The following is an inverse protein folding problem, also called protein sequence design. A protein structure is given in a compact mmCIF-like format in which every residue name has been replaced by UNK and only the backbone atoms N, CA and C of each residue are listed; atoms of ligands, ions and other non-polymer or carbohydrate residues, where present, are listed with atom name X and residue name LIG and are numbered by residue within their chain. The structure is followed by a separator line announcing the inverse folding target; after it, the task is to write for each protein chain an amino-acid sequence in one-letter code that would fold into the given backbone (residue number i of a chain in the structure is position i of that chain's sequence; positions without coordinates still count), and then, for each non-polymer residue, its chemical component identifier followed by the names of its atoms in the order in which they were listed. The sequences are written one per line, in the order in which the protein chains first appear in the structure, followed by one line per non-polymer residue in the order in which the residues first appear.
data_IF_078030449071
#
_entry.id   IF_078030449071
#
_cell.length_a   1.000
_cell.length_b   1.000
_cell.length_c   1.000
_cell.angle_alpha   90.00
_cell.angle_beta   90.00
_cell.angle_gamma   90.00
#
_symmetry.space_group_name_H-M   'P 1'
#
loop_
_entity.id
_entity.type
_entity.pdbx_description
1 polymer ?
#
# COMPACT_ATOMS: atom_id res chain seq x y z
N UNK A 1 -4.20 -18.05 -8.69
CA UNK A 1 -3.71 -16.32 -8.94
C UNK A 1 -3.17 -16.04 -9.96
N UNK A 2 -3.76 -14.98 -11.18
CA UNK A 2 -3.03 -14.50 -12.22
C UNK A 2 -1.73 -13.95 -11.74
N UNK A 3 -0.57 -14.34 -13.05
CA UNK A 3 0.68 -14.01 -12.69
C UNK A 3 1.00 -12.98 -13.02
N UNK A 4 0.11 -11.98 -12.92
CA UNK A 4 0.19 -10.11 -12.81
C UNK A 4 0.34 -9.60 -11.42
N UNK A 5 0.90 -8.28 -10.95
CA UNK A 5 0.39 -7.50 -10.60
C UNK A 5 1.08 -5.89 -10.47
N UNK A 6 -0.22 -5.42 -9.65
CA UNK A 6 -0.19 -3.74 -10.06
C UNK A 6 0.73 -3.48 -8.81
N UNK A 7 1.67 -2.37 -8.81
CA UNK A 7 2.21 -2.04 -8.13
C UNK A 7 1.91 -0.27 -7.71
N UNK A 8 0.94 0.28 -6.68
CA UNK A 8 0.88 1.87 -6.18
C UNK A 8 1.85 2.48 -5.36
N UNK A 9 2.40 3.49 -6.24
CA UNK A 9 3.73 3.82 -6.14
C UNK A 9 5.17 3.46 -5.93
N UNK A 10 5.62 3.27 -6.80
CA UNK A 10 6.65 1.85 -7.12
C UNK A 10 8.07 2.91 -7.11
N UNK A 11 8.15 4.10 -6.85
CA UNK A 11 9.45 4.80 -6.90
C UNK A 11 10.53 4.99 -6.70
N UNK A 12 10.92 4.05 -5.22
CA UNK A 12 11.81 4.15 -4.02
C UNK A 12 11.06 3.33 -3.37
N UNK A 13 12.29 3.17 -2.58
CA UNK A 13 12.06 2.36 -1.57
C UNK A 13 11.15 1.04 -1.47
N UNK A 14 10.48 0.66 -0.52
CA UNK A 14 9.26 -0.67 -0.46
C UNK A 14 8.96 -0.94 -1.77
N UNK A 15 8.32 0.23 -2.13
CA UNK A 15 7.37 -0.04 -3.39
C UNK A 15 7.91 -0.09 -5.01
N UNK A 16 8.97 0.28 -4.91
CA UNK A 16 10.44 -0.61 -5.90
C UNK A 16 11.00 -1.75 -5.67
N UNK A 17 11.17 -2.22 -4.50
CA UNK A 17 11.84 -3.27 -3.96
C UNK A 17 10.48 -4.19 -4.04
N UNK A 18 9.24 -4.21 -3.75
CA UNK A 18 8.07 -4.93 -4.16
C UNK A 18 8.21 -5.26 -5.70
N UNK A 19 8.50 -4.01 -6.55
CA UNK A 19 8.40 -4.48 -8.11
C UNK A 19 9.64 -6.03 -8.29
N UNK A 20 10.84 -5.16 -7.95
CA UNK A 20 11.64 -6.38 -7.79
C UNK A 20 11.49 -8.15 -7.44
N UNK A 21 11.09 -7.77 -6.38
CA UNK A 21 10.22 -9.53 -5.89
C UNK A 21 9.71 -10.06 -6.38
N UNK A 22 8.56 -9.45 -6.55
CA UNK A 22 7.31 -9.84 -7.54
C UNK A 22 7.77 -10.32 -8.80
N UNK A 23 8.79 -9.41 -9.24
CA UNK A 23 9.34 -9.83 -11.22
C UNK A 23 10.35 -11.13 -11.18
N UNK A 24 11.26 -11.19 -9.68
CA UNK A 24 11.68 -12.47 -9.19
C UNK A 24 11.02 -13.92 -8.81
N UNK A 25 9.81 -13.53 -8.63
CA UNK A 25 8.73 -14.69 -8.12
C UNK A 25 7.78 -14.92 -9.65
N UNK A 26 8.42 -14.46 -10.76
CA UNK A 26 7.96 -14.68 -11.79
C UNK A 26 6.40 -14.17 -12.37
N UNK A 27 6.30 -12.77 -11.50
CA UNK A 27 4.87 -12.33 -11.93
C UNK A 27 5.05 -10.98 -12.84
N UNK A 28 4.55 -11.22 -13.75
CA UNK A 28 4.41 -9.72 -14.97
C UNK A 28 3.94 -8.22 -14.04
N UNK A 29 5.12 -7.38 -13.45
CA UNK A 29 4.33 -6.77 -12.78
C UNK A 29 4.29 -4.83 -13.66
N UNK A 30 3.15 -4.26 -13.15
CA UNK A 30 2.61 -2.82 -13.71
C UNK A 30 2.99 -2.19 -12.65
N UNK A 31 3.67 -1.17 -12.47
CA UNK A 31 4.06 0.12 -11.40
C UNK A 31 3.55 1.04 -11.57
N UNK A 32 3.48 1.93 -10.92
CA UNK A 32 2.88 3.58 -11.12
C UNK A 32 4.09 4.08 -10.83
N UNK A 33 4.41 5.38 -10.91
CA UNK A 33 5.36 6.45 -10.52
C UNK A 33 4.45 8.05 -10.83
N UNK A 34 5.03 8.85 -10.04
CA UNK A 34 4.78 9.98 -10.43
C UNK A 34 5.50 10.91 -11.17
N UNK A 35 6.81 10.48 -11.15
CA UNK A 35 8.17 10.86 -12.38
C UNK A 35 8.48 9.65 -12.89
N UNK A 36 8.47 9.25 -14.30
CA UNK A 36 8.80 8.60 -15.37
C UNK A 36 10.29 8.02 -15.00
N UNK A 37 11.53 9.47 -14.56
CA UNK A 37 12.33 8.99 -14.61
C UNK A 37 12.62 7.83 -13.77
N UNK A 38 11.79 7.66 -12.60
CA UNK A 38 12.01 6.78 -11.26
C UNK A 38 11.54 5.74 -11.48
N UNK A 39 11.16 5.02 -12.74
CA UNK A 39 10.08 4.01 -13.02
C UNK A 39 11.22 2.78 -12.97
N UNK A 40 10.72 1.34 -12.31
CA UNK A 40 11.57 0.50 -11.51
C UNK A 40 12.11 -0.25 -13.19
N UNK A 41 13.18 -0.44 -13.79
CA UNK A 41 13.79 -1.07 -15.23
C UNK A 41 12.84 -2.82 -15.11
N UNK A 42 11.90 -3.56 -13.67
CA UNK A 42 11.84 -4.27 -13.76
C UNK A 42 10.60 -4.66 -14.19
N UNK A 43 9.88 -3.74 -14.16
CA UNK A 43 8.60 -3.58 -14.09
C UNK A 43 8.24 -3.61 -15.60
N UNK A 44 7.47 -4.49 -16.60
CA UNK A 44 7.19 -5.26 -17.92
C UNK A 44 5.82 -3.54 -18.30
N UNK A 45 5.49 -2.97 -17.60
CA UNK A 45 4.98 -1.47 -17.58
C UNK A 45 4.87 -0.40 -16.34
N UNK A 46 4.85 0.73 -16.75
CA UNK A 46 4.87 1.89 -15.85
C UNK A 46 3.94 2.85 -16.27
N UNK A 47 3.12 2.83 -15.47
CA UNK A 47 2.19 4.06 -15.42
C UNK A 47 2.34 5.54 -15.17
N UNK A 48 2.21 6.66 -14.77
CA UNK A 48 1.85 7.76 -14.38
C UNK A 48 1.03 7.83 -13.51
N UNK A 49 0.85 8.10 -12.12
CA UNK A 49 0.00 8.56 -11.24
C UNK A 49 0.08 9.23 -9.94
N UNK A 50 -0.56 10.20 -9.76
CA UNK A 50 -0.32 10.63 -8.43
C UNK A 50 -1.70 10.65 -7.77
N UNK A 51 -1.55 9.73 -6.67
CA UNK A 51 -2.61 9.29 -6.11
C UNK A 51 -3.91 10.11 -5.12
N UNK A 52 -3.14 11.34 -5.27
CA UNK A 52 -3.51 12.58 -4.44
C UNK A 52 -4.51 13.62 -5.84
N UNK A 53 -4.65 12.93 -6.93
CA UNK A 53 -4.83 13.79 -8.21
C UNK A 53 -5.83 12.57 -8.47
N UNK A 54 -7.16 13.22 -8.44
CA UNK A 54 -8.53 12.37 -9.11
C UNK A 54 -8.49 12.33 -10.35
N UNK A 55 -8.22 13.00 -11.31
CA UNK A 55 -7.81 12.87 -12.82
C UNK A 55 -7.05 12.03 -12.91
N UNK A 56 -5.90 12.10 -12.18
CA UNK A 56 -4.54 11.08 -12.15
C UNK A 56 -5.21 9.58 -11.93
N UNK A 57 -6.02 9.41 -11.30
CA UNK A 57 -6.26 8.28 -10.80
C UNK A 57 -7.62 8.18 -11.84
N UNK A 58 -7.99 8.57 -12.24
CA UNK A 58 -9.21 8.41 -13.59
C UNK A 58 -8.32 7.94 -14.91
N UNK A 59 -7.23 8.61 -14.84
CA UNK A 59 -6.61 8.46 -16.41
C UNK A 59 -5.87 6.90 -16.39
N UNK A 60 -5.56 6.81 -14.76
CA UNK A 60 -4.89 5.19 -15.04
C UNK A 60 -5.80 4.41 -14.86
N UNK A 61 -7.17 4.21 -14.35
CA UNK A 61 -8.48 3.60 -14.31
C UNK A 61 -8.29 3.22 -15.89
N UNK A 62 -8.61 3.97 -16.65
CA UNK A 62 -8.63 4.29 -18.37
C UNK A 62 -7.55 3.46 -18.77
N UNK A 63 -6.22 3.85 -18.38
CA UNK A 63 -5.21 3.34 -18.91
C UNK A 63 -5.20 1.44 -18.93
N UNK A 64 -5.69 1.23 -17.55
CA UNK A 64 -5.47 -0.28 -17.36
C UNK A 64 -7.17 -0.74 -17.42
N UNK A 65 -7.77 0.02 -18.45
CA UNK A 65 -9.33 -0.78 -18.38
C UNK A 65 -9.44 -2.01 -19.10
N UNK A 66 -10.07 -3.19 -18.99
CA UNK A 66 -9.77 -4.57 -19.45
C UNK A 66 -8.90 -5.44 -18.58
N UNK A 67 -7.87 -4.65 -18.20
CA UNK A 67 -6.83 -5.84 -17.63
C UNK A 67 -7.31 -6.19 -16.37
N UNK A 68 -6.67 -7.30 -16.11
CA UNK A 68 -6.58 -7.98 -14.77
C UNK A 68 -5.63 -8.33 -14.04
N UNK A 69 -5.42 -8.24 -12.74
CA UNK A 69 -4.26 -8.59 -11.84
C UNK A 69 -4.12 -9.32 -11.03
N UNK A 70 -3.75 -10.35 -10.58
CA UNK A 70 -3.51 -11.41 -9.43
C UNK A 70 -3.53 -10.81 -8.61
N UNK A 71 -2.78 -9.45 -8.69
CA UNK A 71 -2.36 -8.81 -7.26
C UNK A 71 -2.07 -7.07 -7.22
N UNK A 72 -3.33 -6.67 -6.38
CA UNK A 72 -2.86 -5.31 -6.72
C UNK A 72 -2.26 -4.73 -5.01
N UNK A 73 -1.83 -4.22 -5.51
CA UNK A 73 -0.86 -3.21 -3.99
C UNK A 73 -1.13 -2.10 -4.03
N UNK A 74 -1.58 -1.27 -2.89
CA UNK A 74 -1.43 0.61 -3.05
C UNK A 74 -0.10 0.41 -1.51
N UNK A 75 0.54 0.97 -1.97
CA UNK A 75 2.23 1.04 -1.26
C UNK A 75 2.10 2.26 -1.33
N UNK A 76 1.51 3.55 -1.69
CA UNK A 76 2.01 5.09 -1.64
C UNK A 76 1.92 5.50 -0.37
N UNK A 77 2.37 6.33 -0.12
CA UNK A 77 2.60 7.09 1.21
C UNK A 77 3.55 7.71 1.74
N UNK A 78 2.91 8.66 3.19
CA UNK A 78 3.91 9.39 3.39
C UNK A 78 4.14 9.54 4.97
N UNK A 79 5.20 9.61 5.54
CA UNK A 79 5.64 9.97 7.02
C UNK A 79 4.67 11.10 7.41
N UNK A 80 4.93 12.20 6.90
CA UNK A 80 4.61 13.49 7.13
C UNK A 80 5.63 14.37 7.64
N UNK A 81 5.44 15.72 8.25
CA UNK A 81 6.57 16.65 9.07
C UNK A 81 7.32 15.98 10.31
N UNK A 82 8.22 16.16 10.72
CA UNK A 82 8.86 15.47 11.90
C UNK A 82 8.27 15.76 13.13
N UNK A 83 7.98 17.27 13.78
CA UNK A 83 6.58 17.55 14.51
C UNK A 83 5.55 16.89 14.36
N UNK A 84 5.55 15.61 14.60
CA UNK A 84 3.96 15.26 14.45
C UNK A 84 3.02 14.99 15.66
N UNK A 85 3.01 16.12 16.15
CA UNK A 85 1.50 16.39 17.38
C UNK A 85 1.11 17.41 16.80
N UNK A 86 -0.56 17.04 17.33
CA UNK A 86 -1.42 17.44 17.28
C UNK A 86 -1.22 19.18 17.57
N UNK A 87 -0.30 19.46 18.50
CA UNK A 87 -0.24 21.00 18.80
C UNK A 87 0.80 21.63 18.17
N UNK A 88 1.35 20.35 17.14
CA UNK A 88 2.70 21.10 16.18
C UNK A 88 1.72 21.28 14.89
N UNK A 89 0.61 20.49 14.30
CA UNK A 89 0.76 20.37 13.31
C UNK A 89 -0.07 21.17 12.71
N UNK A 90 0.43 21.82 11.47
CA UNK A 90 -1.25 23.09 10.62
C UNK A 90 -2.04 22.20 9.68
N UNK A 91 -2.60 22.28 9.75
CA UNK A 91 -4.16 22.36 8.86
C UNK A 91 -3.63 21.93 7.54
N UNK A 92 -3.16 22.33 7.06
CA UNK A 92 -2.21 22.25 5.38
C UNK A 92 -1.61 20.94 5.68
N UNK A 93 -0.40 20.58 6.13
CA UNK A 93 -0.02 19.45 6.90
C UNK A 93 -0.86 18.33 7.04
N UNK A 94 -1.46 18.43 8.20
CA UNK A 94 -2.76 17.23 8.69
C UNK A 94 -3.34 16.69 7.30
N UNK A 95 -3.63 17.98 6.49
CA UNK A 95 -4.74 17.71 4.92
C UNK A 95 -3.91 16.64 4.10
N UNK A 96 -3.02 17.26 3.86
CA UNK A 96 -1.64 16.26 3.35
C UNK A 96 -1.64 15.49 3.73
N UNK A 97 -1.48 15.02 4.60
CA UNK A 97 -0.93 13.37 5.19
C UNK A 97 -2.24 12.78 5.39
N UNK A 98 -3.28 13.31 5.86
CA UNK A 98 -4.79 12.05 6.28
C UNK A 98 -5.02 11.75 4.53
N UNK A 99 -5.10 12.80 3.66
CA UNK A 99 -5.38 12.75 2.31
C UNK A 99 -4.85 11.76 1.44
N UNK A 100 -3.17 11.93 1.52
CA UNK A 100 -2.21 10.60 0.92
C UNK A 100 -2.66 9.32 1.97
N UNK A 101 -2.49 9.47 3.11
CA UNK A 101 -2.25 7.73 3.63
C UNK A 101 -3.30 7.40 3.96
N UNK A 102 -4.54 8.11 3.82
CA UNK A 102 -6.10 7.45 4.28
C UNK A 102 -7.05 7.57 3.22
N UNK A 103 -7.29 8.67 2.58
CA UNK A 103 -8.32 8.58 1.54
C UNK A 103 -7.78 8.37 0.24
N UNK A 104 -6.63 8.90 -0.72
CA UNK A 104 -6.34 8.62 -1.73
C UNK A 104 -6.01 6.82 -1.94
N UNK A 105 -5.42 6.59 -1.06
CA UNK A 105 -5.29 4.78 -1.03
C UNK A 105 -6.87 4.32 -1.39
N UNK A 106 -7.81 4.72 -0.69
CA UNK A 106 -9.19 4.31 -1.22
C UNK A 106 -10.14 4.39 -2.30
N UNK A 107 -9.33 5.44 -2.88
CA UNK A 107 -10.39 5.68 -4.07
C UNK A 107 -9.55 5.40 -5.11
N UNK A 108 -8.15 4.84 -4.69
CA UNK A 108 -7.40 3.96 -5.85
C UNK A 108 -8.21 2.63 -5.85
N UNK A 109 -8.16 2.08 -5.08
CA UNK A 109 -8.78 0.69 -4.61
C UNK A 109 -10.12 0.88 -5.18
N UNK A 110 -10.97 1.67 -5.07
CA UNK A 110 -12.31 1.96 -5.49
C UNK A 110 -12.40 1.69 -7.09
N UNK A 111 -11.22 2.51 -7.53
CA UNK A 111 -11.02 3.27 -8.89
C UNK A 111 -10.73 1.07 -9.49
N UNK A 112 -9.71 0.75 -9.18
CA UNK A 112 -9.13 -0.20 -9.60
C UNK A 112 -9.60 -2.03 -9.15
N UNK A 113 -10.29 -1.68 -8.33
CA UNK A 113 -11.15 -3.20 -7.73
C UNK A 113 -11.94 -3.80 -9.10
N UNK A 114 -12.48 -3.24 -9.75
CA UNK A 114 -12.95 -4.19 -10.91
C UNK A 114 -11.38 -4.52 -12.26
N UNK A 115 -10.38 -4.26 -11.44
CA UNK A 115 -9.23 -4.81 -12.07
C UNK A 115 -8.49 -6.07 -11.77
N UNK A 116 -9.03 -6.19 -10.35
CA UNK A 116 -8.63 -7.30 -9.76
C UNK A 116 -9.27 -8.54 -10.30
N UNK A 117 -8.85 -9.59 -10.43
CA UNK A 117 -8.80 -11.47 -10.55
C UNK A 117 -9.45 -12.14 -10.04
N UNK A 118 -10.73 -12.94 -9.99
CA UNK A 118 -11.66 -13.23 -9.03
C UNK A 118 -10.84 -14.13 -8.00
N UNK A 119 -9.73 -14.88 -8.13
CA UNK A 119 -8.65 -15.49 -7.33
C UNK A 119 -8.11 -14.40 -6.86
N UNK A 120 -7.74 -12.85 -7.06
CA UNK A 120 -6.49 -12.38 -6.60
C UNK A 120 -6.60 -12.11 -4.80
N UNK A 121 -5.82 -10.69 -4.72
CA UNK A 121 -5.29 -10.46 -3.56
C UNK A 121 -5.44 -8.94 -3.59
N UNK A 122 -6.23 -8.02 -2.99
CA UNK A 122 -6.06 -6.53 -2.65
C UNK A 122 -4.68 -6.74 -1.42
N UNK A 123 -3.83 -5.73 -1.24
CA UNK A 123 -3.08 -5.29 0.00
C UNK A 123 -2.63 -3.93 -0.46
N UNK A 124 -2.46 -3.60 0.92
CA UNK A 124 -2.90 -1.86 1.18
C UNK A 124 -1.39 -1.93 2.14
N UNK A 125 -0.31 -1.16 1.63
CA UNK A 125 0.39 -0.60 2.97
C UNK A 125 0.26 0.75 4.17
N UNK A 126 -0.33 -0.53 5.17
CA UNK A 126 -0.40 0.41 6.49
C UNK A 126 1.13 0.44 7.67
N UNK A 127 0.50 0.66 8.75
CA UNK A 127 1.80 0.20 9.86
C UNK A 127 0.94 -0.34 10.85
N UNK A 128 1.61 -1.26 12.23
CA UNK A 128 1.69 -1.29 12.97
C UNK A 128 1.03 -0.23 13.65
N UNK A 129 1.75 0.78 13.63
CA UNK A 129 1.37 2.71 14.07
C UNK A 129 0.09 3.24 14.59
N UNK A 130 -0.64 2.10 12.93
CA UNK A 130 -2.06 2.20 13.15
C UNK A 130 -2.87 1.37 13.52
N UNK A 131 -2.31 1.15 14.90
CA UNK A 131 -2.95 -0.42 15.55
C UNK A 131 -3.77 1.02 16.84
N UNK A 132 -4.54 1.06 17.20
CA UNK A 132 -5.54 1.25 18.38
C UNK A 132 -4.70 0.51 19.50
N UNK A 133 -4.95 -0.89 19.59
CA UNK A 133 -4.84 -1.49 20.34
C UNK A 133 -2.99 -1.68 20.95
N UNK A 134 -2.43 -1.40 19.98
CA UNK A 134 -0.78 -1.07 19.93
C UNK A 134 -0.10 -0.12 20.13
N UNK A 135 -1.09 0.84 20.69
CA UNK A 135 -0.55 2.47 19.95
C UNK A 135 0.06 1.97 21.79
N UNK A 136 1.51 3.06 21.48
CA UNK A 136 2.95 3.60 22.37
C UNK A 136 2.80 5.11 22.94
N UNK A 137 2.16 5.48 21.77
CA UNK A 137 2.49 7.12 21.58
C UNK A 137 3.34 7.22 20.60
N UNK A 138 3.75 8.62 20.05
CA UNK A 138 4.71 8.66 19.49
C UNK A 138 4.49 8.67 17.71
N UNK A 139 4.99 10.02 17.21
CA UNK A 139 4.12 9.70 15.91
C UNK A 139 2.90 9.70 15.32
N UNK A 140 2.36 10.84 16.51
CA UNK A 140 0.85 11.16 16.65
C UNK A 140 0.10 10.92 15.31
N UNK A 141 0.30 12.08 14.54
CA UNK A 141 -0.60 12.69 13.35
C UNK A 141 -0.33 10.94 12.34
N UNK A 142 1.09 10.60 12.02
CA UNK A 142 1.40 9.52 11.47
C UNK A 142 0.58 8.40 11.83
N UNK A 143 0.58 7.98 13.67
CA UNK A 143 -0.67 6.58 13.69
C UNK A 143 -1.85 6.76 13.50
N UNK A 144 -2.83 8.38 13.75
CA UNK A 144 -3.89 8.87 13.25
C UNK A 144 -4.05 8.10 12.11
N UNK A 145 -3.55 8.69 10.93
CA UNK A 145 -3.76 8.74 9.38
C UNK A 145 -3.45 6.90 9.22
N UNK A 146 -2.91 6.52 9.82
CA UNK A 146 -2.73 5.07 9.69
C UNK A 146 -3.68 4.26 9.88
N UNK A 147 -4.42 4.57 11.64
CA UNK A 147 -5.41 4.20 11.78
C UNK A 147 -6.67 4.43 10.84
N UNK A 148 -6.68 5.61 10.45
CA UNK A 148 -7.94 6.16 9.15
C UNK A 148 -7.95 5.41 8.34
N UNK A 149 -6.28 4.91 8.09
CA UNK A 149 -6.71 4.40 6.50
C UNK A 149 -7.39 2.58 7.08
N UNK A 150 -6.67 1.99 8.49
CA UNK A 150 -7.81 0.40 8.40
C UNK A 150 -8.42 0.66 8.81
N UNK A 151 -9.79 1.79 9.28
CA UNK A 151 -11.10 1.83 9.53
C UNK A 151 -11.52 2.09 8.44
N UNK A 152 -11.41 2.79 7.31
CA UNK A 152 -11.54 3.20 5.99
C UNK A 152 -11.36 1.67 5.22
N UNK A 153 -10.15 0.84 4.90
CA UNK A 153 -10.70 0.03 4.31
C UNK A 153 -11.69 -1.26 4.92
N UNK A 154 -11.98 -1.49 6.15
CA UNK A 154 -13.11 -1.96 7.36
C UNK A 154 -14.07 -1.63 6.75
N UNK A 155 -14.26 -0.71 6.27
CA UNK A 155 -15.94 0.29 5.81
C UNK A 155 -15.56 0.10 4.52
N UNK A 156 -15.04 0.21 3.91
CA UNK A 156 -15.12 -0.18 2.64
C UNK A 156 -15.53 -1.31 1.87
N UNK A 157 -14.77 -2.57 2.85
CA UNK A 157 -14.91 -4.36 2.22
C UNK A 157 -16.48 -4.62 3.34
N UNK A 158 -17.11 -3.26 4.29
CA UNK A 158 -18.61 -4.05 4.62
C UNK A 158 -19.13 -3.42 3.32
N UNK A 159 -19.24 -2.43 2.90
CA UNK A 159 -20.04 -1.89 1.66
C UNK A 159 -19.56 -2.26 0.17
N UNK A 160 -18.61 -2.73 -0.15
CA UNK A 160 -18.32 -3.73 -1.39
C UNK A 160 -18.25 -5.15 -1.24
N UNK A 161 -18.37 -5.96 0.03
CA UNK A 161 -18.19 -6.99 -0.35
C UNK A 161 -17.49 -8.01 -0.83
N UNK A 162 -16.14 -7.31 -1.16
CA UNK A 162 -14.95 -8.13 -2.03
C UNK A 162 -15.13 -9.86 -1.66
N UNK A 163 -15.28 -10.64 -2.62
CA UNK A 163 -14.82 -11.80 -2.41
C UNK A 163 -13.24 -12.07 -2.24
N UNK A 164 -12.52 -11.54 -2.63
CA UNK A 164 -10.78 -11.32 -2.40
C UNK A 164 -10.44 -11.39 -0.70
N UNK A 165 -9.42 -11.65 -0.48
CA UNK A 165 -8.82 -11.54 0.62
C UNK A 165 -7.73 -9.81 0.43
N UNK A 166 -8.39 -8.98 1.37
CA UNK A 166 -7.84 -7.79 1.77
C UNK A 166 -7.14 -7.44 2.87
N UNK A 167 -5.58 -7.43 2.09
CA UNK A 167 -4.76 -7.18 3.40
C UNK A 167 -4.58 -5.74 3.64
N UNK A 168 -4.69 -5.47 5.05
CA UNK A 168 -3.72 -4.31 5.43
C UNK A 168 -1.87 -4.66 6.26
N UNK A 169 -1.21 -4.36 5.66
CA UNK A 169 0.10 -4.95 5.37
C UNK A 169 1.20 -4.05 6.17
N UNK A 170 1.47 -4.33 7.57
CA UNK A 170 2.79 -3.98 7.99
C UNK A 170 3.90 -4.26 7.51
N UNK A 171 4.70 -3.46 7.06
CA UNK A 171 6.47 -3.65 6.54
C UNK A 171 7.41 -4.02 7.35
N UNK A 172 6.79 -3.86 8.42
CA UNK A 172 8.17 -3.77 9.60
C UNK A 172 8.51 -2.01 9.48
N UNK A 173 10.14 -2.02 10.43
CA UNK A 173 10.61 -1.23 10.54
C UNK A 173 11.77 -1.23 9.69
N UNK A 174 11.80 -0.40 8.49
CA UNK A 174 12.95 -1.01 7.34
C UNK A 174 13.74 0.33 6.83
N UNK A 175 14.68 0.13 6.94
CA UNK A 175 15.51 0.89 6.51
C UNK A 175 15.62 1.64 4.60
N UNK A 176 14.63 2.66 5.07
CA UNK A 176 14.59 3.35 3.75
C UNK A 176 14.54 5.19 4.03
N UNK A 177 14.26 6.05 3.42
CA UNK A 177 14.37 7.26 3.78
C UNK A 177 13.17 7.75 4.09
N UNK A 178 12.16 7.01 4.71
CA UNK A 178 11.35 7.25 5.77
C UNK A 178 11.15 6.58 7.50
N UNK A 179 11.65 5.05 7.23
CA UNK A 179 12.21 4.44 8.50
C UNK A 179 13.73 4.66 8.97
N UNK A 180 14.61 5.73 8.35
CA UNK A 180 15.90 5.89 8.67
C UNK A 180 16.89 4.84 8.79
N UNK A 181 18.13 4.96 9.14
CA UNK A 181 19.21 4.02 8.99
C UNK A 181 19.18 3.25 10.05
N UNK A 182 18.63 3.70 11.33
CA UNK A 182 18.88 2.78 12.30
C UNK A 182 17.45 1.73 12.37
N UNK A 183 16.60 1.79 11.15
CA UNK A 183 15.49 0.61 11.17
C UNK A 183 16.43 -0.65 11.15
N UNK A 184 15.37 -2.13 11.85
CA UNK A 184 16.03 -3.04 11.75
C UNK A 184 15.66 -3.96 10.94
N UNK A 185 15.40 -3.63 9.59
CA UNK A 185 14.74 -4.43 8.77
C UNK A 185 15.33 -3.67 7.42
N UNK A 186 16.31 -4.76 6.76
CA UNK A 186 16.13 -4.48 5.45
C UNK A 186 14.98 -4.28 4.08
N UNK A 187 15.15 -3.38 2.94
CA UNK A 187 14.04 -3.32 2.00
C UNK A 187 14.02 -5.04 1.57
N UNK A 188 15.27 -5.74 1.64
CA UNK A 188 14.76 -7.28 0.74
C UNK A 188 14.08 -8.11 1.77
N UNK A 189 14.15 -7.97 2.99
CA UNK A 189 13.95 -8.81 4.29
C UNK A 189 12.46 -8.77 3.86
N UNK A 190 11.76 -7.19 4.25
CA UNK A 190 10.45 -6.76 3.96
C UNK A 190 9.59 -7.45 3.18
N UNK A 191 10.11 -7.06 1.66
CA UNK A 191 9.30 -7.22 0.82
C UNK A 191 9.18 -8.80 0.48
N UNK A 192 10.62 -9.38 0.71
CA UNK A 192 10.02 -11.21 0.48
C UNK A 192 8.91 -11.49 1.30
N UNK A 193 8.88 -11.10 2.55
CA UNK A 193 7.78 -11.38 3.56
C UNK A 193 6.76 -11.06 3.32
N UNK A 194 6.46 -9.63 2.86
CA UNK A 194 5.00 -9.32 2.11
C UNK A 194 4.53 -10.05 0.56
N UNK A 195 5.69 -10.37 -0.37
CA UNK A 195 5.44 -11.29 -1.11
C UNK A 195 5.18 -12.52 -0.89
N UNK A 196 5.42 -12.95 -0.07
CA UNK A 196 4.99 -14.57 0.42
C UNK A 196 3.71 -14.40 1.19
N UNK A 197 3.38 -13.33 2.07
CA UNK A 197 2.01 -13.28 2.66
C UNK A 197 1.00 -12.73 1.50
N UNK A 198 1.25 -12.16 0.52
CA UNK A 198 0.70 -11.36 -0.34
C UNK A 198 -0.04 -12.74 -1.38
N UNK A 199 1.24 -13.99 -1.31
CA UNK A 199 0.91 -15.29 -2.80
C UNK A 199 0.29 -15.79 -1.87
N UNK A 200 0.56 -16.17 -0.45
CA UNK A 200 0.29 -17.21 0.58
C UNK A 200 -1.38 -16.63 0.98
N UNK A 201 -2.20 -15.59 0.48
CA UNK A 201 -3.33 -15.07 0.90
C UNK A 201 -4.49 -15.70 -0.39
N UNK A 202 -3.96 -15.76 -1.60
CA UNK A 202 -4.42 -15.91 -2.45
C UNK A 202 -5.29 -17.40 -2.03
N UNK A 203 -7.26 -17.22 -2.84
CA UNK A 203 -7.80 -18.19 -2.01
C UNK A 203 -8.49 -18.36 -1.12
N UNK A 204 -8.12 -17.31 -0.42
CA UNK A 204 -8.77 -17.04 1.31
C UNK A 204 -9.85 -15.73 1.19
N UNK A 205 -10.37 -15.21 2.18
CA UNK A 205 -11.26 -13.71 2.15
C UNK A 205 -11.11 -12.93 3.40
N UNK A 206 -12.29 -12.08 3.36
CA UNK A 206 -12.25 -11.10 4.25
C UNK A 206 -10.90 -10.17 4.53
N UNK A 207 -10.95 -9.42 5.36
CA UNK A 207 -10.10 -8.63 5.74
C UNK A 207 -9.26 -8.66 6.91
N UNK A 208 -7.92 -8.73 7.07
CA UNK A 208 -6.50 -9.19 7.63
C UNK A 208 -5.80 -7.91 7.98
N UNK A 209 -5.32 -7.85 9.21
CA UNK A 209 -4.36 -6.39 9.31
C UNK A 209 -3.12 -7.13 9.76
N UNK A 210 -2.20 -7.77 9.32
CA UNK A 210 -0.42 -8.60 9.24
C UNK A 210 0.67 -7.43 8.95
N UNK A 211 1.55 -8.54 9.69
CA UNK A 211 2.89 -7.74 9.58
C UNK A 211 3.18 -8.37 8.24
N UNK A 212 4.58 -8.21 7.92
CA UNK A 212 5.41 -8.74 6.87
C UNK A 212 5.69 -10.33 6.98
N UNK A 213 6.00 -10.48 8.07
CA UNK A 213 6.27 -11.93 8.76
C UNK A 213 4.89 -13.26 8.57
N UNK A 214 3.79 -12.34 8.35
CA UNK A 214 2.65 -12.98 8.33
C UNK A 214 1.74 -13.06 9.89
N UNK A 215 2.25 -12.39 10.76
CA UNK A 215 1.49 -12.46 12.14
C UNK A 215 0.58 -11.12 12.17
N UNK A 216 -0.54 -11.68 12.65
CA UNK A 216 -1.78 -10.91 12.85
C UNK A 216 -1.86 -9.98 13.81
N UNK A 217 -1.92 -8.63 13.35
CA UNK A 217 -1.65 -7.65 14.33
C UNK A 217 -2.94 -7.11 14.79
N UNK A 218 -3.71 -6.66 15.85
CA UNK A 218 -4.63 -6.29 16.54
C UNK A 218 -4.75 -4.82 15.83
N UNK A 219 -6.41 -4.60 15.78
CA UNK A 219 -6.72 -2.92 14.81
C UNK A 219 -6.42 -2.18 16.00
#
# INVERSE_FOLDING_TARGET
MDKTALIIGASRGLGRGLVGEFTRLGLAVTATVRDPATAPPEAVRTEICDITDDASVAALATALAGQRFGLIFVNAGMYGPREDTPEATTQEAFMQLFWTNAVAPLRVLGALHPNLAPDGVLALMTSRMGSNALNTGGGDMYRASKAALNSLVLSWAARAKPTQPVLCVHPGWVRTDMGGANATLSVEESVQGMAQLCLGAAGTTGVAFKDYAGATLAW
#
